data_IF_897794729070
#
_entry.id   IF_897794729070
#
_cell.length_a   1.000
_cell.length_b   1.000
_cell.length_c   1.000
_cell.angle_alpha   90.00
_cell.angle_beta   90.00
_cell.angle_gamma   90.00
#
_symmetry.space_group_name_H-M   'P 1'
#
loop_
_entity.id
_entity.type
_entity.pdbx_description
1 polymer ?
#
# COMPACT_ATOMS: atom_id res chain seq x y z
N UNK A 1 -1.68 1.07 28.50
CA UNK A 1 -1.13 -0.80 27.69
C UNK A 1 -2.07 0.00 26.64
N UNK A 2 -1.44 -0.44 25.66
CA UNK A 2 -2.67 -0.35 24.30
C UNK A 2 -3.23 -1.56 24.14
N UNK A 3 -4.51 -1.69 23.93
CA UNK A 3 -5.55 -2.85 23.71
C UNK A 3 -5.14 -3.55 22.29
N UNK A 4 -4.57 -4.60 22.18
CA UNK A 4 -4.28 -5.36 20.82
C UNK A 4 -5.49 -5.79 20.22
N UNK A 5 -6.17 -5.42 18.80
CA UNK A 5 -7.26 -5.98 17.77
C UNK A 5 -7.37 -7.10 17.79
N UNK A 6 -7.17 -8.70 18.76
CA UNK A 6 -7.14 -10.20 18.04
C UNK A 6 -7.74 -10.11 17.17
N UNK A 7 -8.86 -9.85 16.58
CA UNK A 7 -10.05 -10.44 15.56
C UNK A 7 -8.92 -9.66 14.31
N UNK A 8 -8.78 -8.70 14.22
CA UNK A 8 -7.90 -7.97 13.27
C UNK A 8 -6.74 -9.21 12.87
N UNK A 9 -6.05 -9.31 14.63
CA UNK A 9 -4.50 -10.45 14.00
C UNK A 9 -4.98 -11.61 13.33
N UNK A 10 -6.18 -12.32 13.42
CA UNK A 10 -6.79 -13.58 12.84
C UNK A 10 -6.95 -13.28 11.73
N UNK A 11 -7.23 -11.88 11.09
CA UNK A 11 -7.81 -11.49 10.05
C UNK A 11 -9.25 -11.66 9.79
N UNK A 12 -10.36 -11.90 10.67
CA UNK A 12 -11.86 -12.12 10.49
C UNK A 12 -12.82 -10.98 11.64
N UNK A 13 -13.47 -11.14 11.53
CA UNK A 13 -14.55 -10.25 11.67
C UNK A 13 -15.10 -9.93 13.30
N UNK A 14 -15.12 -9.42 14.23
CA UNK A 14 -15.97 -9.48 15.41
C UNK A 14 -17.07 -10.51 15.90
N UNK A 15 -17.63 -10.56 14.66
CA UNK A 15 -19.03 -11.44 14.99
C UNK A 15 -18.76 -12.66 14.74
N UNK A 16 -17.24 -13.41 14.31
CA UNK A 16 -16.75 -14.46 14.32
C UNK A 16 -17.15 -15.64 14.99
N UNK A 17 -17.63 -16.78 14.37
CA UNK A 17 -17.76 -17.90 15.57
C UNK A 17 -16.70 -18.73 15.83
N UNK A 18 -16.55 -19.59 16.86
CA UNK A 18 -15.42 -20.40 17.56
C UNK A 18 -15.08 -21.05 16.25
N UNK A 19 -15.77 -22.20 15.50
CA UNK A 19 -15.37 -22.89 14.35
C UNK A 19 -14.31 -21.86 13.02
N UNK A 20 -14.75 -20.16 13.11
CA UNK A 20 -14.14 -19.54 12.29
C UNK A 20 -12.88 -18.98 12.75
N UNK A 21 -12.52 -18.88 13.80
CA UNK A 21 -11.90 -18.31 15.08
C UNK A 21 -10.37 -19.61 15.03
N UNK A 22 -11.00 -20.90 14.64
CA UNK A 22 -9.98 -21.99 14.90
C UNK A 22 -9.60 -22.34 13.53
N UNK A 23 -10.15 -21.86 12.43
CA UNK A 23 -9.72 -21.99 10.47
C UNK A 23 -8.95 -21.16 10.87
N UNK A 24 -9.38 -19.63 10.99
CA UNK A 24 -8.16 -18.51 10.70
C UNK A 24 -6.89 -18.97 11.72
N UNK A 25 -7.41 -19.18 12.87
CA UNK A 25 -5.80 -19.78 13.19
C UNK A 25 -5.03 -20.53 12.47
N UNK A 26 -5.43 -21.79 12.18
CA UNK A 26 -4.79 -22.65 11.74
C UNK A 26 -4.12 -22.56 9.99
N UNK A 27 -4.85 -21.47 9.39
CA UNK A 27 -4.25 -21.42 8.32
C UNK A 27 -3.08 -20.02 8.29
N UNK A 28 -3.22 -19.01 9.36
CA UNK A 28 -2.16 -18.47 9.58
C UNK A 28 -1.04 -19.29 10.45
N UNK A 29 -1.20 -19.97 11.46
CA UNK A 29 -0.13 -20.44 11.85
C UNK A 29 0.81 -21.38 11.15
N UNK A 30 -0.13 -21.98 9.86
CA UNK A 30 0.44 -22.72 9.17
C UNK A 30 1.23 -21.90 7.78
N UNK A 31 0.85 -20.15 7.49
CA UNK A 31 1.57 -19.79 7.07
C UNK A 31 3.04 -19.03 7.44
N UNK A 32 3.15 -18.88 8.87
CA UNK A 32 4.08 -18.20 9.33
C UNK A 32 4.38 -19.17 10.90
N UNK A 33 4.41 -20.35 10.18
CA UNK A 33 4.94 -21.56 11.11
C UNK A 33 6.69 -21.54 11.26
N UNK A 34 7.00 -21.58 12.33
CA UNK A 34 8.80 -20.90 12.45
C UNK A 34 9.81 -21.66 11.99
N UNK A 35 9.40 -23.30 11.65
CA UNK A 35 10.22 -23.93 10.19
C UNK A 35 9.89 -23.67 8.55
N UNK A 36 8.77 -22.96 8.97
CA UNK A 36 8.94 -22.65 7.62
C UNK A 36 9.38 -20.96 6.95
N UNK A 37 9.74 -20.84 7.73
CA UNK A 37 9.64 -19.41 7.93
C UNK A 37 11.29 -19.14 8.84
N UNK A 38 12.13 -19.78 9.08
CA UNK A 38 13.35 -20.00 9.92
C UNK A 38 13.95 -18.10 10.01
N UNK A 39 14.23 -17.77 8.75
CA UNK A 39 15.19 -16.44 8.47
C UNK A 39 14.38 -15.34 8.41
N UNK A 40 13.01 -15.97 8.97
CA UNK A 40 12.24 -14.76 8.61
C UNK A 40 11.62 -14.21 10.15
N UNK A 41 12.09 -13.14 11.06
CA UNK A 41 12.39 -12.59 12.02
C UNK A 41 10.85 -12.22 12.94
N UNK A 42 10.36 -11.47 11.30
CA UNK A 42 8.62 -11.16 11.49
C UNK A 42 7.79 -12.08 11.45
N UNK A 43 8.40 -13.49 11.35
CA UNK A 43 7.52 -14.43 11.25
C UNK A 43 7.16 -15.01 12.46
N UNK A 44 8.07 -14.74 13.34
CA UNK A 44 8.16 -15.29 14.33
C UNK A 44 7.37 -14.46 15.42
N UNK A 45 7.46 -12.90 15.76
CA UNK A 45 7.12 -12.45 15.79
C UNK A 45 5.12 -12.52 15.92
N UNK A 46 5.06 -12.46 14.50
CA UNK A 46 3.26 -12.68 13.81
C UNK A 46 2.79 -14.22 14.30
N UNK A 47 3.50 -14.87 14.55
CA UNK A 47 3.24 -16.31 14.99
C UNK A 47 2.57 -16.38 16.67
N UNK A 48 3.97 -15.59 17.51
CA UNK A 48 3.33 -15.17 18.91
C UNK A 48 2.12 -14.09 18.87
N UNK A 49 2.06 -13.05 18.27
CA UNK A 49 0.39 -12.69 17.89
C UNK A 49 -0.54 -13.40 17.69
N UNK A 50 -0.30 -14.05 16.67
CA UNK A 50 -1.35 -15.36 16.14
C UNK A 50 -2.10 -16.13 17.30
N UNK A 51 -0.95 -16.95 18.14
CA UNK A 51 -1.23 -17.60 19.10
C UNK A 51 -1.56 -16.59 20.31
N UNK A 52 -1.47 -15.82 21.05
CA UNK A 52 -1.73 -15.14 21.73
C UNK A 52 -3.35 -14.84 21.45
N UNK A 53 -3.99 -14.21 19.90
CA UNK A 53 -4.97 -13.80 19.84
C UNK A 53 -6.17 -15.29 19.45
N UNK A 54 -5.63 -16.22 19.73
CA UNK A 54 -6.25 -17.72 19.20
C UNK A 54 -6.80 -17.86 20.96
N UNK A 55 -5.46 -17.78 21.55
CA UNK A 55 -5.73 -18.16 23.17
C UNK A 55 -6.66 -16.75 24.22
N UNK A 56 -6.93 -15.76 23.79
CA UNK A 56 -7.53 -15.01 24.35
C UNK A 56 -9.05 -14.90 23.97
N UNK A 57 -9.00 -14.95 22.65
CA UNK A 57 -10.83 -15.40 21.59
C UNK A 57 -11.27 -16.63 21.97
N UNK A 58 -10.44 -17.75 22.33
CA UNK A 58 -10.99 -19.42 22.35
C UNK A 58 -10.95 -19.60 23.99
N UNK A 59 -10.72 -18.79 24.81
CA UNK A 59 -10.77 -19.08 26.58
C UNK A 59 -12.50 -18.10 26.58
N UNK A 60 -13.49 -18.44 27.64
CA UNK A 60 -14.23 -17.64 26.98
C UNK A 60 -13.81 -16.53 28.27
N UNK A 61 -13.05 -16.54 29.50
CA UNK A 61 -13.10 -15.82 30.71
C UNK A 61 -12.16 -15.11 29.94
N UNK A 62 -10.96 -15.13 29.35
CA UNK A 62 -10.02 -13.97 28.69
C UNK A 62 -10.80 -12.93 27.46
N UNK A 63 -11.86 -13.95 26.84
CA UNK A 63 -12.72 -12.78 25.90
C UNK A 63 -13.55 -11.84 26.45
N UNK A 64 -13.99 -12.51 27.61
CA UNK A 64 -14.80 -11.42 28.27
C UNK A 64 -13.93 -10.33 28.88
N UNK A 65 -13.00 -10.65 29.42
CA UNK A 65 -12.26 -9.58 29.74
C UNK A 65 -12.08 -8.57 28.45
N UNK A 66 -11.68 -9.02 27.41
CA UNK A 66 -10.72 -8.68 26.70
C UNK A 66 -12.21 -7.92 25.43
N UNK A 67 -13.44 -8.08 25.75
CA UNK A 67 -14.38 -7.18 25.27
C UNK A 67 -14.76 -6.77 26.03
N UNK A 68 -14.72 -6.38 27.38
CA UNK A 68 -15.12 -5.07 28.46
C UNK A 68 -14.12 -4.14 28.25
N UNK A 69 -12.64 -4.70 28.15
CA UNK A 69 -11.75 -3.69 27.53
C UNK A 69 -11.68 -2.97 25.96
N UNK A 70 -12.42 -3.96 25.27
CA UNK A 70 -12.75 -3.57 23.84
C UNK A 70 -13.73 -2.51 24.04
N UNK A 71 -14.73 -2.59 24.48
CA UNK A 71 -16.07 -2.05 25.05
C UNK A 71 -15.27 -0.15 25.40
N UNK A 72 -14.97 -0.77 26.30
CA UNK A 72 -14.49 0.14 27.13
C UNK A 72 -13.49 1.22 26.38
N UNK A 73 -12.64 1.33 25.38
CA UNK A 73 -12.21 1.68 24.94
C UNK A 73 -12.89 2.82 23.29
N UNK A 74 -13.76 1.81 22.94
CA UNK A 74 -14.62 2.31 21.97
C UNK A 74 -15.36 3.68 22.56
N UNK A 75 -15.65 3.27 23.84
CA UNK A 75 -16.53 4.25 24.50
C UNK A 75 -16.23 5.52 24.84
N UNK A 76 -14.53 5.62 24.92
CA UNK A 76 -13.76 6.65 25.11
C UNK A 76 -13.24 7.36 23.83
N UNK A 77 -13.71 6.90 22.62
CA UNK A 77 -13.94 7.64 21.19
C UNK A 77 -11.96 7.25 20.68
N UNK A 78 -11.39 6.72 21.65
CA UNK A 78 -10.27 6.19 21.31
C UNK A 78 -9.79 5.05 19.91
N UNK A 79 -10.46 5.71 18.77
CA UNK A 79 -10.13 4.49 17.71
C UNK A 79 -8.88 3.69 17.40
N UNK A 80 -8.11 4.08 17.99
CA UNK A 80 -6.50 3.31 18.17
C UNK A 80 -6.32 2.38 18.89
N UNK A 81 -7.16 1.10 17.75
CA UNK A 81 -6.64 0.06 18.47
C UNK A 81 -5.25 -0.48 17.99
N UNK A 82 -4.38 -0.53 18.39
CA UNK A 82 -2.72 -0.97 18.11
C UNK A 82 -3.02 -1.64 16.91
N UNK A 83 -2.77 -0.99 15.43
CA UNK A 83 -2.54 -1.22 14.57
C UNK A 83 -1.32 -2.79 14.30
N UNK A 84 -1.80 -3.77 13.59
CA UNK A 84 -1.43 -4.62 13.47
C UNK A 84 -0.11 -4.66 13.25
N UNK A 85 1.28 -5.60 13.96
CA UNK A 85 2.43 -5.23 13.58
C UNK A 85 2.59 -5.62 11.99
N UNK A 86 3.47 -4.08 11.60
CA UNK A 86 3.84 -4.18 10.06
C UNK A 86 4.49 -5.18 9.55
N UNK A 87 3.92 -6.08 8.82
CA UNK A 87 4.63 -7.10 8.31
C UNK A 87 4.89 -7.02 6.64
N UNK A 88 5.49 -7.37 5.88
CA UNK A 88 6.00 -6.98 4.72
C UNK A 88 4.71 -7.96 3.60
N UNK A 89 4.35 -9.05 3.98
CA UNK A 89 3.61 -9.63 2.58
C UNK A 89 2.08 -8.82 3.39
N UNK A 90 1.60 -8.75 4.77
CA UNK A 90 0.57 -7.71 5.03
C UNK A 90 0.75 -6.08 3.73
N UNK A 91 1.21 -5.31 3.99
CA UNK A 91 1.88 -4.30 3.62
C UNK A 91 1.63 -4.70 2.13
N UNK A 92 2.09 -5.55 1.32
CA UNK A 92 1.88 -6.06 0.04
C UNK A 92 0.50 -6.21 -0.94
N UNK A 93 0.05 -7.23 0.47
CA UNK A 93 -1.10 -7.28 0.24
C UNK A 93 -2.48 -5.94 0.01
N UNK A 94 -2.39 -5.50 1.13
CA UNK A 94 -2.83 -3.78 0.79
C UNK A 94 -2.46 -3.37 -0.19
N UNK A 95 -1.71 -2.85 -0.84
CA UNK A 95 -1.21 -2.29 -2.06
C UNK A 95 -1.89 -3.50 -3.17
N UNK A 96 -1.46 -4.61 -2.73
CA UNK A 96 -2.20 -5.14 -4.34
C UNK A 96 -4.09 -4.84 -4.45
N UNK A 97 -4.45 -5.05 -3.65
CA UNK A 97 -5.71 -4.43 -2.94
C UNK A 97 -6.12 -3.06 -3.78
N UNK A 98 -5.68 -1.81 -3.19
CA UNK A 98 -5.54 -0.95 -3.52
C UNK A 98 -5.41 -0.71 -5.27
N UNK A 99 -4.03 -1.51 -5.70
CA UNK A 99 -4.01 -1.74 -7.63
C UNK A 99 -5.58 -2.08 -7.80
N UNK A 100 -6.09 -3.34 -7.43
CA UNK A 100 -7.53 -3.57 -7.96
C UNK A 100 -8.24 -3.05 -8.22
N UNK A 101 -8.42 -2.34 -6.96
CA UNK A 101 -9.48 -1.04 -6.41
C UNK A 101 -9.40 0.37 -7.69
N UNK A 102 -8.01 1.04 -7.66
CA UNK A 102 -7.94 2.15 -8.93
C UNK A 102 -8.10 1.74 -10.27
N UNK A 103 -7.41 0.56 -10.55
CA UNK A 103 -7.57 -0.09 -11.82
C UNK A 103 -9.26 -0.36 -12.13
N UNK A 104 -9.94 -0.48 -11.52
CA UNK A 104 -11.65 -0.95 -11.51
C UNK A 104 -12.30 0.83 -11.61
N UNK A 105 -11.31 2.16 -11.07
CA UNK A 105 -12.22 3.39 -11.38
C UNK A 105 -11.86 3.48 -12.65
N UNK A 106 -13.14 4.71 -12.99
CA UNK A 106 -12.74 5.67 -13.86
C UNK A 106 -11.65 6.86 -13.99
N UNK A 107 -10.57 6.77 -14.22
CA UNK A 107 -9.61 7.59 -14.04
C UNK A 107 -10.31 9.44 -13.65
N UNK A 108 -11.39 9.76 -14.83
CA UNK A 108 -11.52 10.97 -14.52
C UNK A 108 -12.38 11.15 -13.25
N UNK A 109 -13.18 10.07 -13.00
CA UNK A 109 -13.76 10.57 -11.76
C UNK A 109 -13.18 10.32 -10.35
N UNK A 110 -11.75 9.59 -10.32
CA UNK A 110 -10.82 9.16 -9.26
C UNK A 110 -10.83 9.96 -8.39
N UNK A 111 -10.59 10.13 -7.28
CA UNK A 111 -10.41 11.49 -6.31
C UNK A 111 -9.18 11.07 -5.95
N UNK A 112 -7.99 11.76 -6.69
CA UNK A 112 -6.56 11.94 -6.74
C UNK A 112 -6.26 12.47 -4.92
N UNK A 113 -6.78 12.85 -4.36
CA UNK A 113 -6.54 13.71 -3.37
C UNK A 113 -6.23 12.79 -2.31
N UNK A 114 -7.76 11.88 -2.18
CA UNK A 114 -7.93 10.72 -1.77
C UNK A 114 -6.77 9.64 -1.97
N UNK A 115 -6.99 9.30 -2.98
CA UNK A 115 -5.73 8.07 -3.12
C UNK A 115 -4.14 8.10 -2.87
N UNK A 116 -3.59 9.89 -3.20
CA UNK A 116 -2.59 10.35 -2.31
C UNK A 116 -2.35 10.19 -1.15
N UNK A 117 -3.14 10.61 0.05
CA UNK A 117 -3.54 10.45 0.84
C UNK A 117 -3.54 8.90 1.96
N UNK A 118 -4.38 8.18 1.53
CA UNK A 118 -4.07 6.69 1.35
C UNK A 118 -2.96 6.35 1.15
N UNK A 119 -2.33 6.24 0.41
CA UNK A 119 -0.56 5.80 0.06
C UNK A 119 -0.04 6.47 0.70
N UNK A 120 0.27 7.85 0.95
CA UNK A 120 1.16 8.09 2.24
C UNK A 120 0.93 7.54 3.71
N UNK A 121 -0.34 7.08 3.98
CA UNK A 121 -0.71 6.68 5.08
C UNK A 121 -0.17 5.06 5.15
N UNK A 122 -0.40 4.41 3.91
CA UNK A 122 0.37 2.83 3.82
C UNK A 122 1.71 2.58 3.90
N UNK A 123 2.42 3.92 3.57
CA UNK A 123 3.66 4.06 3.38
C UNK A 123 3.81 5.30 4.58
N UNK A 124 3.92 5.27 5.84
CA UNK A 124 4.21 6.27 6.88
C UNK A 124 5.48 5.52 7.27
N UNK A 125 6.20 6.97 7.63
CA UNK A 125 7.92 6.57 7.66
C UNK A 125 8.17 5.34 8.92
N UNK A 126 6.84 5.69 9.44
CA UNK A 126 7.51 3.67 10.43
C UNK A 126 6.72 2.49 9.84
N UNK A 127 5.84 2.56 8.86
CA UNK A 127 5.80 1.79 8.01
C UNK A 127 7.03 1.17 6.88
N UNK A 128 7.86 2.26 6.70
CA UNK A 128 9.03 1.98 5.37
C UNK A 128 10.60 1.47 6.48
N UNK A 129 10.46 2.19 8.16
CA UNK A 129 11.76 1.95 8.73
C UNK A 129 11.49 0.62 8.69
N UNK A 130 9.98 -0.08 9.69
CA UNK A 130 9.98 -1.58 9.54
C UNK A 130 10.54 -2.24 8.67
N UNK A 131 9.53 -1.85 7.48
CA UNK A 131 10.15 -2.41 6.04
C UNK A 131 11.72 -2.78 5.94
N UNK A 132 12.22 -1.57 6.31
CA UNK A 132 13.80 -1.68 6.11
C UNK A 132 14.30 -2.48 6.77
N UNK A 133 13.67 -2.54 8.27
CA UNK A 133 14.07 -3.84 9.20
C UNK A 133 14.25 -5.20 8.88
N UNK A 134 12.98 -5.29 8.61
CA UNK A 134 12.68 -7.07 8.24
C UNK A 134 13.62 -7.27 6.73
N UNK A 135 13.66 -6.63 6.11
CA UNK A 135 15.02 -6.43 5.08
C UNK A 135 14.79 -7.55 3.60
N UNK A 136 13.07 -7.71 3.61
CA UNK A 136 12.45 -8.39 2.18
C UNK A 136 12.69 -7.84 1.46
N UNK A 137 13.48 -7.95 -0.04
CA UNK A 137 14.10 -7.52 -0.94
C UNK A 137 13.03 -8.01 -1.93
N UNK A 138 12.40 -9.13 -1.80
CA UNK A 138 11.56 -9.77 -2.78
C UNK A 138 10.27 -9.15 -2.79
N UNK A 139 9.70 -8.55 -1.38
CA UNK A 139 8.92 -8.45 -1.06
C UNK A 139 8.42 -6.69 -1.46
N UNK A 140 9.96 -6.05 -1.00
CA UNK A 140 10.04 -4.67 -0.66
C UNK A 140 10.21 -4.28 -2.87
N UNK A 141 10.44 -4.62 -3.10
CA UNK A 141 10.36 -4.88 -4.78
C UNK A 141 9.20 -5.04 -5.27
N UNK A 142 8.00 -5.94 -5.51
CA UNK A 142 6.74 -6.03 -5.49
C UNK A 142 6.14 -4.50 -4.99
N UNK A 143 6.33 -4.29 -3.79
CA UNK A 143 5.47 -3.03 -2.78
C UNK A 143 6.01 -1.39 -3.93
N UNK A 144 7.40 -1.46 -4.08
CA UNK A 144 7.81 -0.59 -5.19
C UNK A 144 6.96 -0.03 -6.56
N UNK A 145 7.09 -2.12 -7.21
CA UNK A 145 6.57 -1.66 -8.47
C UNK A 145 4.97 -1.48 -8.37
N UNK A 146 4.19 -1.75 -7.42
CA UNK A 146 3.05 -1.85 -7.23
C UNK A 146 2.32 -0.28 -6.82
N UNK A 147 3.25 0.33 -6.04
CA UNK A 147 3.06 1.51 -6.00
C UNK A 147 3.03 2.83 -7.08
N UNK A 148 4.11 2.08 -7.51
CA UNK A 148 4.74 3.02 -8.74
C UNK A 148 3.32 3.21 -9.77
N UNK A 149 3.21 1.45 -10.01
CA UNK A 149 1.63 1.80 -10.89
C UNK A 149 0.23 2.50 -10.34
N UNK A 150 -0.01 2.68 -9.09
CA UNK A 150 -0.89 3.14 -8.70
C UNK A 150 -0.49 4.97 -8.71
N UNK A 151 0.81 5.30 -8.52
CA UNK A 151 1.27 7.10 -8.26
C UNK A 151 0.99 7.10 -10.06
N UNK A 152 0.94 6.59 -10.69
CA UNK A 152 0.47 7.19 -12.35
C UNK A 152 -0.51 7.57 -12.48
N UNK A 153 -1.87 7.68 -11.94
CA UNK A 153 -2.92 8.22 -11.58
C UNK A 153 -3.04 9.15 -11.03
N UNK A 154 -1.97 9.41 -10.12
CA UNK A 154 -2.01 10.78 -9.19
C UNK A 154 -1.18 11.87 -9.84
N UNK A 155 -1.46 13.40 -9.44
CA UNK A 155 -0.98 14.84 -10.20
C UNK A 155 0.95 14.36 -9.96
N UNK A 156 1.50 15.23 -10.88
CA UNK A 156 3.48 14.98 -10.97
C UNK A 156 3.41 15.41 -9.93
N UNK A 157 2.91 16.14 -9.29
CA UNK A 157 3.79 16.49 -7.67
C UNK A 157 3.91 15.90 -6.41
N UNK A 158 2.61 15.03 -6.22
CA UNK A 158 1.81 13.84 -5.62
C UNK A 158 2.83 12.56 -5.89
N UNK A 159 2.96 12.28 -7.01
CA UNK A 159 3.73 11.02 -7.86
C UNK A 159 5.23 11.43 -7.46
N UNK A 160 5.82 12.46 -7.62
CA UNK A 160 7.22 12.71 -7.44
C UNK A 160 7.27 13.12 -5.30
N UNK A 161 6.43 13.33 -5.22
CA UNK A 161 6.77 12.92 -3.22
C UNK A 161 6.91 11.65 -2.82
N UNK A 162 6.26 10.54 -3.46
CA UNK A 162 5.85 9.05 -3.60
C UNK A 162 6.95 8.90 -3.70
N UNK A 163 7.61 8.88 -5.28
CA UNK A 163 9.02 8.53 -5.66
C UNK A 163 9.86 8.70 -4.44
N UNK A 164 10.18 10.05 -3.89
CA UNK A 164 11.10 10.39 -2.35
C UNK A 164 11.00 9.22 -1.20
N UNK A 165 9.62 8.32 -0.77
CA UNK A 165 9.27 7.66 -0.21
C UNK A 165 9.91 6.43 -0.64
N UNK A 166 9.73 5.88 -1.67
CA UNK A 166 10.04 4.76 -2.65
C UNK A 166 11.65 4.65 -2.43
N UNK A 167 12.46 5.49 -2.87
CA UNK A 167 14.10 5.42 -2.59
C UNK A 167 14.55 5.12 -1.06
N UNK A 168 13.40 5.66 0.24
CA UNK A 168 13.80 5.16 1.11
C UNK A 168 14.03 3.71 1.47
N UNK A 169 12.55 2.95 0.91
CA UNK A 169 12.62 2.34 0.71
C UNK A 169 13.48 1.03 -0.25
N UNK A 170 13.90 1.57 -1.47
CA UNK A 170 14.58 0.93 -2.30
C UNK A 170 16.04 0.63 -1.63
N UNK A 171 16.12 1.53 -0.82
CA UNK A 171 17.84 1.44 0.00
C UNK A 171 19.11 1.86 -1.24
N UNK A 172 19.97 0.54 -1.07
CA UNK A 172 20.72 0.42 -2.23
C UNK A 172 20.70 -0.68 -3.41
N UNK A 173 18.70 -1.05 -3.83
CA UNK A 173 19.09 -2.08 -4.63
C UNK A 173 18.93 -1.41 -6.58
N UNK A 174 20.05 -2.06 -7.01
CA UNK A 174 19.57 -1.30 -8.17
C UNK A 174 18.43 -1.14 -8.96
N UNK A 175 17.86 -2.45 -9.26
CA UNK A 175 16.73 -2.66 -10.06
C UNK A 175 15.31 -1.73 -9.59
N UNK A 176 15.45 -1.66 -7.86
CA UNK A 176 14.16 -0.99 -7.73
C UNK A 176 14.47 0.54 -8.01
N UNK A 177 15.64 1.10 -7.62
CA UNK A 177 16.20 2.79 -7.71
C UNK A 177 16.00 3.14 -9.53
N UNK A 178 16.48 2.26 -10.57
CA UNK A 178 15.98 2.08 -11.83
C UNK A 178 14.74 2.09 -12.24
N UNK A 179 13.70 1.44 -11.73
CA UNK A 179 12.53 1.27 -12.10
C UNK A 179 12.12 3.04 -10.97
N UNK A 180 12.45 3.18 -10.12
CA UNK A 180 11.94 5.04 -9.65
C UNK A 180 12.37 5.59 -10.52
N UNK A 181 13.58 5.47 -11.61
CA UNK A 181 14.13 6.68 -11.64
C UNK A 181 13.36 6.77 -13.25
N UNK A 182 12.92 5.60 -13.75
CA UNK A 182 12.03 5.47 -15.00
C UNK A 182 10.76 6.42 -14.80
N UNK A 183 9.81 6.12 -13.59
CA UNK A 183 8.85 6.32 -13.06
C UNK A 183 9.37 8.28 -13.63
N UNK A 184 9.95 8.82 -12.96
CA UNK A 184 10.22 9.93 -12.82
C UNK A 184 10.34 10.57 -14.03
N UNK A 185 10.88 9.48 -15.31
CA UNK A 185 11.69 10.06 -16.11
C UNK A 185 10.05 9.84 -16.89
N UNK A 186 9.03 9.46 -16.96
CA UNK A 186 7.54 8.96 -17.39
C UNK A 186 7.21 10.50 -16.81
N UNK A 187 7.09 10.63 -15.87
CA UNK A 187 6.44 11.87 -15.40
C UNK A 187 6.75 13.06 -15.88
N UNK A 188 8.18 13.64 -16.26
CA UNK A 188 8.42 14.90 -16.55
C UNK A 188 8.41 14.65 -18.04
N UNK A 189 8.84 13.44 -18.77
CA UNK A 189 8.00 13.69 -20.26
C UNK A 189 6.43 14.01 -19.87
N UNK A 190 5.66 13.47 -18.95
CA UNK A 190 4.02 13.97 -19.59
C UNK A 190 4.18 15.61 -19.32
N UNK A 191 4.71 15.62 -18.18
CA UNK A 191 4.58 17.09 -17.68
C UNK A 191 5.12 17.96 -19.14
N UNK A 192 6.22 17.83 -19.39
CA UNK A 192 6.74 18.65 -20.85
C UNK A 192 5.75 18.56 -21.89
N UNK A 193 5.43 17.17 -21.72
CA UNK A 193 3.97 17.01 -23.37
C UNK A 193 3.00 18.36 -23.26
N UNK A 194 2.26 18.14 -21.73
CA UNK A 194 0.80 18.60 -21.30
C UNK A 194 1.59 20.34 -21.78
N UNK A 195 2.90 20.89 -21.19
CA UNK A 195 3.47 22.34 -21.55
C UNK A 195 3.42 22.94 -22.77
N UNK A 196 3.88 21.73 -23.79
CA UNK A 196 4.16 21.97 -25.07
C UNK A 196 3.01 21.36 -26.14
N UNK A 197 2.11 20.89 -25.99
CA UNK A 197 0.73 20.37 -26.67
C UNK A 197 0.29 21.28 -27.15
N UNK A 198 -0.18 22.21 -26.44
CA UNK A 198 -0.56 23.59 -27.26
C UNK A 198 -0.06 24.39 -28.34
N UNK A 199 0.88 24.86 -27.85
CA UNK A 199 2.34 25.47 -29.17
C UNK A 199 2.16 24.57 -30.05
N UNK A 200 2.37 23.23 -30.04
CA UNK A 200 2.71 22.22 -31.42
C UNK A 200 1.46 22.14 -31.93
N UNK A 201 0.29 22.20 -31.71
CA UNK A 201 -1.01 22.05 -32.07
C UNK A 201 -1.06 23.02 -32.96
N UNK A 202 -0.75 24.74 -32.86
CA UNK A 202 -0.77 25.62 -32.72
C UNK A 202 0.06 25.70 -34.55
N UNK A 203 1.12 25.28 -33.87
CA UNK A 203 2.48 25.21 -35.15
C UNK A 203 2.30 24.55 -36.31
N UNK A 204 1.42 23.27 -35.92
CA UNK A 204 0.88 22.33 -36.97
C UNK A 204 0.08 22.79 -37.79
N UNK A 205 -1.26 23.79 -37.05
CA UNK A 205 -1.79 23.62 -37.92
C UNK A 205 -1.49 25.29 -38.54
N UNK A 206 -0.59 25.59 -38.38
CA UNK A 206 -0.04 27.13 -39.41
C UNK A 206 1.06 26.54 -40.41
N UNK A 207 1.36 25.36 -40.44
CA UNK A 207 2.32 24.90 -40.79
C UNK A 207 1.22 24.48 -42.01
N UNK A 208 -0.08 23.85 -41.49
CA UNK A 208 -1.23 23.17 -42.77
C UNK A 208 -2.15 24.25 -43.42
N UNK A 209 -1.79 25.27 -42.76
CA UNK A 209 -2.36 26.45 -43.43
C UNK A 209 -1.60 27.02 -44.60
N UNK A 210 -0.17 27.48 -44.33
CA UNK A 210 0.80 27.97 -45.08
C UNK A 210 0.80 27.32 -46.12
N UNK A 211 0.87 25.39 -46.31
CA UNK A 211 0.69 24.27 -47.47
C UNK A 211 -0.35 24.58 -48.65
N UNK A 212 -1.65 24.73 -47.89
CA UNK A 212 -3.01 24.65 -48.50
C UNK A 212 -2.96 26.05 -48.77
N UNK A 213 -2.73 27.40 -48.27
CA UNK A 213 -2.55 28.37 -49.56
C UNK A 213 -1.60 27.67 -50.54
N UNK A 214 0.01 27.55 -50.44
CA UNK A 214 0.92 27.59 -51.66
C UNK A 214 0.65 26.65 -52.41
N UNK A 215 -0.51 25.41 -52.17
CA UNK A 215 -0.91 24.38 -53.38
C UNK A 215 -1.99 24.69 -53.73
N UNK A 216 -3.25 25.63 -52.83
CA UNK A 216 -4.37 25.81 -53.64
C UNK A 216 -4.26 27.04 -54.39
N UNK A 217 -2.96 27.94 -54.56
CA UNK A 217 -2.79 29.17 -55.26
C UNK A 217 -2.29 29.09 -56.84
N UNK A 218 -2.19 27.64 -57.28
CA UNK A 218 -2.04 27.44 -58.11
C UNK A 218 -3.14 27.37 -59.27
#
# INVERSE_FOLDING_TARGET
MQLKDYYKILEIEPSATLPEIKKAYRRLAQQYHPDKNADKEYAHTYFTEIKEAYEVLTDPSRKEVYLQQRWYQQSLGKKEFVTHPVTPPRILKQILELNKYVSSLDSFRMDKYGLYEYIQTILSPETVEQLRKFNETGINKEIIRSIIHTSGYLQPRQAKNIASTLYALARNEPASIGQINLFLLQIERKVRWEKYKIMIVILVTIVISLLIYFIGGR
#
